data_IF_853675431710
#
_entry.id   IF_853675431710
#
_cell.length_a   1.000
_cell.length_b   1.000
_cell.length_c   1.000
_cell.angle_alpha   90.00
_cell.angle_beta   90.00
_cell.angle_gamma   90.00
#
_symmetry.space_group_name_H-M   'P 1'
#
loop_
_entity.id
_entity.type
_entity.pdbx_description
1 polymer ?
#
# COMPACT_ATOMS: atom_id res chain seq x y z
N UNK A 1 5.49 -7.35 -20.08
CA UNK A 1 4.84 -6.08 -19.45
C UNK A 1 5.09 -5.89 -17.61
N UNK A 2 5.46 -5.23 -17.15
CA UNK A 2 5.92 -4.87 -15.74
C UNK A 2 4.98 -4.57 -15.19
N UNK A 3 4.39 -5.10 -14.00
CA UNK A 3 3.23 -4.52 -13.39
C UNK A 3 3.50 -3.63 -12.54
N UNK A 4 3.68 -1.86 -12.29
CA UNK A 4 3.73 -1.24 -11.06
C UNK A 4 3.36 -1.78 -9.77
N UNK A 5 3.76 -1.81 -8.94
CA UNK A 5 2.65 -2.04 -7.57
C UNK A 5 3.55 -1.20 -6.48
N UNK A 6 2.83 -0.54 -5.98
CA UNK A 6 3.06 0.74 -5.00
C UNK A 6 3.25 0.11 -3.30
N UNK A 7 3.94 0.14 -2.42
CA UNK A 7 4.02 -0.43 -0.66
C UNK A 7 3.85 0.62 -0.38
N UNK A 8 2.64 1.12 0.95
CA UNK A 8 3.04 2.64 1.51
C UNK A 8 3.00 1.45 2.43
N UNK A 9 3.73 2.08 3.42
CA UNK A 9 4.49 1.42 5.13
C UNK A 9 5.05 0.10 4.62
N UNK A 10 6.22 0.17 5.49
CA UNK A 10 7.36 -0.58 5.26
C UNK A 10 7.78 -1.80 6.35
N UNK A 11 7.77 -1.30 7.03
CA UNK A 11 7.79 -1.94 8.86
C UNK A 11 8.38 -3.22 8.44
N UNK A 12 8.53 -4.02 9.32
CA UNK A 12 8.96 -4.70 9.83
C UNK A 12 8.61 -5.99 8.73
N UNK A 13 7.44 -6.63 8.36
CA UNK A 13 7.00 -7.19 7.37
C UNK A 13 7.17 -6.92 6.15
N UNK A 14 6.83 -5.11 6.07
CA UNK A 14 6.88 -4.73 4.75
C UNK A 14 8.40 -4.85 3.58
N UNK A 15 9.08 -4.74 4.47
CA UNK A 15 10.62 -4.71 4.05
C UNK A 15 10.76 -6.47 2.97
N UNK A 16 11.10 -7.28 3.87
CA UNK A 16 11.00 -8.55 3.63
C UNK A 16 9.94 -8.97 2.08
N UNK A 17 8.60 -8.36 2.61
CA UNK A 17 7.84 -8.72 1.15
C UNK A 17 7.91 -7.25 -0.25
N UNK A 18 8.70 -6.54 0.56
CA UNK A 18 9.17 -5.73 -1.07
C UNK A 18 9.95 -6.62 -1.86
N UNK A 19 10.96 -6.82 -1.08
CA UNK A 19 12.41 -7.63 -1.58
C UNK A 19 11.78 -8.85 -2.22
N UNK A 20 10.94 -9.86 -1.99
CA UNK A 20 10.74 -10.44 -2.71
C UNK A 20 9.98 -9.79 -3.70
N UNK A 21 8.76 -9.61 -3.67
CA UNK A 21 8.33 -8.80 -5.40
C UNK A 21 9.40 -8.23 -6.17
N UNK A 22 10.90 -7.42 -5.66
CA UNK A 22 11.42 -7.07 -6.34
C UNK A 22 12.03 -8.37 -7.16
N UNK A 23 12.65 -9.08 -6.49
CA UNK A 23 12.98 -10.57 -6.90
C UNK A 23 11.99 -11.50 -7.89
N UNK A 24 10.32 -11.09 -7.45
CA UNK A 24 9.55 -11.94 -8.43
C UNK A 24 9.72 -10.88 -9.88
N UNK A 25 10.45 -9.72 -10.00
CA UNK A 25 10.65 -9.08 -11.37
C UNK A 25 9.38 -7.82 -11.31
N UNK A 26 8.88 -7.52 -10.14
CA UNK A 26 8.24 -6.65 -10.23
C UNK A 26 9.12 -5.25 -10.17
N UNK A 27 7.88 -4.08 -10.55
CA UNK A 27 9.09 -2.81 -10.47
C UNK A 27 7.81 -2.14 -8.95
N UNK A 28 8.75 -1.80 -8.18
CA UNK A 28 8.01 -1.38 -6.82
C UNK A 28 8.29 0.48 -6.77
N UNK A 29 7.28 0.55 -6.14
CA UNK A 29 7.25 2.22 -5.53
C UNK A 29 6.97 2.14 -4.04
N UNK A 30 7.72 3.01 -3.41
CA UNK A 30 7.74 2.47 -1.76
C UNK A 30 7.65 3.74 -1.33
N UNK A 31 7.14 3.89 0.01
CA UNK A 31 6.69 4.94 0.82
C UNK A 31 6.63 5.10 2.43
N UNK A 32 7.28 5.25 3.24
CA UNK A 32 7.45 5.35 4.29
C UNK A 32 7.89 6.53 4.94
N UNK A 33 7.66 6.59 5.98
CA UNK A 33 7.71 7.77 7.41
C UNK A 33 8.97 7.43 7.78
N UNK A 34 9.76 6.39 7.56
CA UNK A 34 11.12 6.09 8.17
C UNK A 34 12.21 6.15 6.77
N UNK A 35 12.58 6.86 6.61
CA UNK A 35 13.72 7.45 5.63
C UNK A 35 14.95 5.61 5.59
N UNK A 36 15.01 5.53 6.60
CA UNK A 36 16.04 3.64 6.76
C UNK A 36 15.28 3.03 6.12
N UNK A 37 13.93 2.80 6.31
CA UNK A 37 13.91 1.58 6.24
C UNK A 37 13.74 2.04 4.56
N UNK A 38 12.83 2.48 4.16
CA UNK A 38 12.76 3.47 2.74
C UNK A 38 14.83 2.79 1.76
N UNK A 39 15.22 3.35 2.83
CA UNK A 39 16.78 3.45 1.66
C UNK A 39 17.13 1.82 1.44
N UNK A 40 16.92 0.72 2.49
CA UNK A 40 17.12 -0.63 2.36
C UNK A 40 16.33 -1.11 1.10
N UNK A 41 15.45 -0.82 0.87
CA UNK A 41 14.65 -1.41 -0.15
C UNK A 41 14.80 -0.39 -1.45
N UNK A 42 15.31 0.57 -1.29
CA UNK A 42 15.80 1.18 -2.66
C UNK A 42 17.21 0.47 -3.35
N UNK A 43 18.51 -0.04 -2.14
CA UNK A 43 19.38 -0.18 -2.36
C UNK A 43 19.03 -2.20 -2.96
N UNK A 44 17.90 -2.51 -2.84
CA UNK A 44 17.39 -4.07 -3.06
C UNK A 44 16.61 -3.52 -4.94
N UNK A 45 16.73 -2.37 -4.91
CA UNK A 45 15.70 -2.06 -6.63
C UNK A 45 14.96 -1.07 -6.65
N UNK A 46 14.34 -0.70 -5.72
CA UNK A 46 12.72 -0.03 -5.53
C UNK A 46 13.31 1.39 -5.78
N UNK A 47 11.85 1.83 -6.18
CA UNK A 47 11.47 2.93 -6.76
C UNK A 47 11.34 4.18 -5.57
N UNK A 48 11.50 5.26 -4.89
CA UNK A 48 10.56 6.19 -4.08
C UNK A 48 9.71 6.81 -4.49
N UNK A 49 8.30 7.38 -3.82
CA UNK A 49 7.61 8.64 -3.80
C UNK A 49 7.05 8.95 -2.52
N UNK A 50 7.20 10.12 -2.59
CA UNK A 50 6.63 11.36 -1.21
C UNK A 50 5.53 11.19 -0.64
N UNK A 51 4.29 10.74 -1.02
CA UNK A 51 3.03 10.57 -0.73
C UNK A 51 2.25 9.53 -1.16
N UNK A 52 1.36 9.02 -0.76
CA UNK A 52 0.52 8.11 -1.37
C UNK A 52 -0.28 8.49 -2.30
N UNK A 53 -0.66 9.68 -2.79
CA UNK A 53 -0.90 9.67 -4.05
C UNK A 53 -0.22 9.66 -5.28
N UNK A 54 1.48 10.30 -4.68
CA UNK A 54 1.86 9.83 -5.80
C UNK A 54 2.33 8.19 -6.43
N UNK A 55 2.40 7.74 -5.07
CA UNK A 55 2.00 6.03 -5.51
C UNK A 55 0.92 6.03 -6.59
N UNK A 56 -0.39 6.33 -5.88
CA UNK A 56 -1.62 5.93 -6.68
C UNK A 56 -1.64 6.20 -8.05
N UNK A 57 -1.05 7.10 -8.16
CA UNK A 57 -1.19 7.88 -9.37
C UNK A 57 0.18 7.40 -10.77
N UNK A 58 1.13 6.26 -10.12
CA UNK A 58 1.60 5.66 -11.27
C UNK A 58 1.41 3.89 -11.04
N UNK A 59 1.04 3.34 -9.97
CA UNK A 59 0.84 1.84 -9.86
C UNK A 59 -0.24 1.67 -9.91
N UNK A 60 -0.63 0.60 -10.13
CA UNK A 60 -2.35 -0.25 -10.24
C UNK A 60 -2.74 -0.68 -9.54
N UNK A 61 -1.52 -1.56 -8.75
CA UNK A 61 -1.68 -2.01 -7.56
C UNK A 61 -1.03 -1.17 -6.25
N UNK A 62 -2.01 -1.28 -4.96
CA UNK A 62 -1.63 -0.13 -4.15
C UNK A 62 -1.36 -1.72 -3.04
N UNK A 63 -0.33 -2.14 -1.80
CA UNK A 63 -0.39 -2.95 -0.76
C UNK A 63 0.20 -1.75 0.50
N UNK A 64 -1.20 -1.59 1.23
CA UNK A 64 -0.96 -0.65 2.71
C UNK A 64 -0.64 -1.56 3.57
N UNK A 65 0.78 -1.61 4.43
CA UNK A 65 1.08 -2.01 5.46
C UNK A 65 1.63 -1.42 6.52
N UNK A 66 0.51 -0.41 7.38
CA UNK A 66 0.44 0.40 8.20
C UNK A 66 0.46 -0.17 9.65
N UNK A 67 1.05 0.85 10.54
CA UNK A 67 0.53 0.26 12.05
C UNK A 67 -1.33 0.13 12.80
N UNK A 68 -1.56 0.95 12.52
CA UNK A 68 -3.20 0.83 12.70
C UNK A 68 -4.01 1.47 11.86
N UNK A 69 -4.99 1.86 12.50
CA UNK A 69 -6.31 1.93 11.51
C UNK A 69 -6.20 3.34 10.99
N UNK A 70 -6.09 4.80 11.97
CA UNK A 70 -5.94 6.00 11.61
C UNK A 70 -5.01 6.56 10.29
N UNK A 71 -4.32 5.48 10.75
CA UNK A 71 -2.78 5.67 9.56
C UNK A 71 -3.15 5.00 8.30
N UNK A 72 -4.13 4.10 8.36
CA UNK A 72 -4.49 3.68 7.24
C UNK A 72 -5.18 4.23 6.16
N UNK A 73 -6.11 4.74 7.04
CA UNK A 73 -7.29 5.52 6.68
C UNK A 73 -6.54 7.03 5.77
N UNK A 74 -5.83 7.63 7.15
CA UNK A 74 -4.83 9.15 6.13
C UNK A 74 -4.26 8.77 4.85
N UNK A 75 -3.27 7.50 4.97
CA UNK A 75 -3.46 7.26 3.27
C UNK A 75 -3.75 6.71 2.85
N UNK A 76 -4.96 6.65 2.71
CA UNK A 76 -6.14 5.95 1.68
C UNK A 76 -6.83 7.28 1.62
N UNK A 77 -7.80 7.83 2.58
CA UNK A 77 -8.46 8.83 2.37
C UNK A 77 -7.81 10.19 2.41
N UNK A 78 -7.37 10.54 3.36
CA UNK A 78 -6.36 11.83 3.64
C UNK A 78 -5.93 12.33 2.48
N UNK A 79 -5.48 14.13 2.57
CA UNK A 79 -4.95 14.90 2.31
C UNK A 79 -3.58 14.00 1.24
N UNK A 80 -3.31 14.40 -0.14
CA UNK A 80 -2.58 13.12 -0.99
C UNK A 80 -2.41 11.87 -0.49
N UNK A 81 -3.58 11.21 -0.32
CA UNK A 81 -4.03 10.09 -0.04
C UNK A 81 -4.48 9.47 -1.36
N UNK A 82 -3.99 7.78 -1.36
CA UNK A 82 -4.46 6.82 -2.29
C UNK A 82 -5.46 7.36 -3.06
N UNK A 83 -6.96 7.65 -2.44
CA UNK A 83 -8.09 7.87 -3.54
C UNK A 83 -8.09 9.48 -4.31
N UNK A 84 -7.08 10.14 -3.85
CA UNK A 84 -7.03 11.25 -5.07
C UNK A 84 -5.26 11.16 -6.00
N UNK A 85 -5.08 9.89 -6.03
CA UNK A 85 -4.43 9.80 -6.85
C UNK A 85 -4.75 8.45 -7.98
N UNK A 86 -5.19 7.69 -7.43
CA UNK A 86 -5.35 6.13 -8.01
C UNK A 86 -6.58 6.48 -9.28
N UNK A 87 -6.78 5.73 -10.16
CA UNK A 87 -7.36 6.02 -11.25
C UNK A 87 -8.60 4.46 -11.36
N UNK A 88 -9.76 4.74 -11.30
CA UNK A 88 -10.55 3.59 -11.90
C UNK A 88 -10.01 2.49 -12.12
N UNK A 89 -10.24 1.67 -11.40
CA UNK A 89 -9.56 -0.01 -12.09
C UNK A 89 -8.10 -0.25 -11.04
N UNK A 90 -8.11 0.22 -10.06
CA UNK A 90 -6.58 0.51 -9.54
C UNK A 90 -7.63 -0.86 -8.08
N UNK A 91 -6.21 -1.80 -7.54
CA UNK A 91 -6.42 -2.09 -6.54
C UNK A 91 -5.76 -1.89 -5.30
N UNK A 92 -5.93 -1.39 -4.08
CA UNK A 92 -5.72 -1.57 -3.23
C UNK A 92 -5.89 -2.78 -1.89
N UNK A 93 -4.08 -3.33 -2.08
CA UNK A 93 -4.62 -4.57 -0.93
C UNK A 93 -4.00 -4.20 0.53
N UNK A 94 -4.95 -4.13 1.59
CA UNK A 94 -4.99 -3.64 2.84
C UNK A 94 -3.95 -4.99 3.97
N UNK A 95 -2.80 -5.24 3.84
CA UNK A 95 -2.10 -5.89 4.66
C UNK A 95 -2.07 -5.32 6.35
N UNK A 96 -2.56 -4.37 6.23
CA UNK A 96 -2.70 -3.83 7.69
C UNK A 96 -4.03 -4.16 8.87
N UNK A 97 -3.33 -4.64 9.81
CA UNK A 97 -4.28 -5.12 11.22
C UNK A 97 -5.07 -4.17 11.43
N UNK A 98 -6.21 -3.92 10.81
CA UNK A 98 -6.86 -2.78 11.29
C UNK A 98 -8.66 -3.06 11.58
N UNK A 99 -9.63 -2.36 12.35
CA UNK A 99 -10.72 -2.62 12.72
C UNK A 99 -11.75 -2.97 11.23
N UNK A 100 -12.54 -3.95 11.46
CA UNK A 100 -13.33 -4.02 10.42
C UNK A 100 -14.02 -2.90 10.17
N UNK A 101 -14.68 -2.50 11.06
CA UNK A 101 -15.22 -0.66 10.85
C UNK A 101 -14.54 0.20 9.89
N UNK A 102 -13.23 0.46 9.66
CA UNK A 102 -12.60 0.98 9.31
C UNK A 102 -12.06 1.16 8.17
N UNK A 103 -11.95 -0.27 7.85
CA UNK A 103 -11.81 -1.06 6.58
C UNK A 103 -12.99 -1.02 5.87
N UNK A 104 -13.99 -0.66 6.43
CA UNK A 104 -15.21 -0.81 5.45
C UNK A 104 -15.58 0.30 4.92
N UNK A 105 -15.03 1.62 5.89
CA UNK A 105 -15.40 2.75 5.69
C UNK A 105 -14.32 3.48 4.95
N UNK A 106 -12.81 2.96 4.60
CA UNK A 106 -12.32 3.08 3.95
C UNK A 106 -12.72 2.61 1.97
N UNK A 107 -13.30 1.46 2.42
CA UNK A 107 -13.57 0.81 1.21
C UNK A 107 -14.71 0.85 0.53
N UNK A 108 -15.48 1.92 0.95
CA UNK A 108 -16.91 1.83 0.20
C UNK A 108 -16.45 3.63 0.03
N UNK A 109 -15.44 4.55 0.83
CA UNK A 109 -14.75 5.62 -0.52
C UNK A 109 -14.24 5.75 -1.47
N UNK A 110 -12.94 4.56 -1.35
CA UNK A 110 -12.61 3.91 -2.21
C UNK A 110 -13.27 3.71 -3.79
N UNK A 111 -14.64 2.60 -3.35
CA UNK A 111 -15.32 2.22 -4.64
C UNK A 111 -16.18 3.52 -4.97
N UNK A 112 -16.44 4.41 -4.66
CA UNK A 112 -16.92 5.24 -4.84
C UNK A 112 -15.99 6.25 -6.28
N UNK A 113 -15.33 5.98 -5.94
CA UNK A 113 -13.90 5.93 -7.03
C UNK A 113 -13.51 5.42 -8.25
N UNK A 114 -14.53 4.20 -8.07
CA UNK A 114 -13.97 2.48 -8.66
C UNK A 114 -12.47 2.48 -8.68
N UNK A 115 -11.79 2.00 -7.30
CA UNK A 115 -11.26 1.42 -6.82
C UNK A 115 -11.59 0.65 -5.56
N UNK A 116 -10.51 -0.64 -6.08
CA UNK A 116 -11.20 -2.16 -4.98
C UNK A 116 -10.48 -2.47 -4.09
N UNK A 117 -10.56 -2.24 -2.58
CA UNK A 117 -9.94 -2.81 -2.14
C UNK A 117 -9.90 -4.38 -1.45
N UNK A 118 -9.24 -4.79 -1.25
CA UNK A 118 -9.20 -5.85 -0.57
C UNK A 118 -8.38 -6.08 0.66
N UNK A 119 -9.06 -6.84 1.97
CA UNK A 119 -8.64 -7.23 2.94
C UNK A 119 -7.70 -8.39 2.90
N UNK A 120 -6.46 -8.56 3.03
CA UNK A 120 -5.75 -9.56 3.30
C UNK A 120 -4.75 -9.51 4.66
N UNK A 121 -5.25 -9.58 5.48
CA UNK A 121 -4.75 -9.39 7.23
C UNK A 121 -3.23 -10.49 7.03
N UNK A 122 -2.05 -10.00 7.35
CA UNK A 122 -1.23 -10.79 7.60
C UNK A 122 -1.27 -11.29 9.52
N UNK A 123 -2.22 -11.41 9.71
CA UNK A 123 -2.39 -12.13 11.35
C UNK A 123 -1.94 -13.56 10.74
N UNK A 124 -1.17 -13.92 11.44
CA UNK A 124 -0.43 -15.34 11.18
C UNK A 124 -1.26 -15.99 11.83
N UNK A 125 -1.96 -17.13 11.11
CA UNK A 125 -2.43 -18.09 11.41
C UNK A 125 -4.02 -17.98 11.24
N UNK A 126 -4.31 -17.35 10.78
CA UNK A 126 -6.01 -16.61 10.18
C UNK A 126 -6.53 -17.24 9.40
N UNK A 127 -7.49 -18.91 10.32
CA UNK A 127 -7.67 -19.58 9.22
C UNK A 127 -8.70 -19.14 8.22
N UNK A 128 -9.43 -17.98 8.37
CA UNK A 128 -10.58 -18.13 7.69
C UNK A 128 -11.25 -19.08 7.61
#
# INVERSE_FOLDING_TARGET
MTIKVGFIGLGIMGKPMSKNLLKAGYSLVVSDRNPEAIADVIAAGAETATTPKAIAEQCEVIITMLPNSPHVKEGALGENGIIEGAKPGSVVSDMSSIAPRARREISEALKAKGIVMLGAPVSGGEPN
#
